data_IF_291281135502
#
_entry.id   IF_291281135502
#
_cell.length_a   1.000
_cell.length_b   1.000
_cell.length_c   1.000
_cell.angle_alpha   90.00
_cell.angle_beta   90.00
_cell.angle_gamma   90.00
#
_symmetry.space_group_name_H-M   'P 1'
#
loop_
_entity.id
_entity.type
_entity.pdbx_description
1 polymer ?
#
# COMPACT_ATOMS: atom_id res chain seq x y z
N UNK A 1 -9.83 -24.82 29.23
CA UNK A 1 -11.06 -25.27 28.39
C UNK A 1 -11.27 -24.03 27.71
N UNK A 2 -11.72 -24.06 26.38
CA UNK A 2 -12.40 -23.43 25.57
C UNK A 2 -13.37 -22.25 26.05
N UNK A 3 -14.41 -22.70 27.08
CA UNK A 3 -15.44 -21.94 27.99
C UNK A 3 -14.84 -21.25 28.86
N UNK A 4 -13.32 -21.05 28.76
CA UNK A 4 -12.66 -19.25 29.85
C UNK A 4 -12.79 -18.32 29.62
N UNK A 5 -12.94 -18.02 28.31
CA UNK A 5 -12.73 -16.59 27.11
C UNK A 5 -14.01 -16.22 26.92
N UNK A 6 -14.29 -15.12 27.55
CA UNK A 6 -15.60 -14.45 27.49
C UNK A 6 -15.26 -13.29 26.11
N UNK A 7 -14.75 -14.47 25.00
CA UNK A 7 -14.04 -13.38 24.15
C UNK A 7 -15.51 -12.63 22.86
N UNK A 8 -16.79 -13.26 23.43
CA UNK A 8 -18.28 -12.12 22.68
C UNK A 8 -18.41 -10.97 23.52
N UNK A 9 -18.18 -11.00 24.77
CA UNK A 9 -18.60 -9.85 25.15
C UNK A 9 -17.45 -8.80 25.35
N UNK A 10 -16.00 -9.00 25.39
CA UNK A 10 -15.35 -8.47 25.10
C UNK A 10 -15.16 -8.04 24.02
N UNK A 11 -15.56 -8.61 22.77
CA UNK A 11 -15.32 -8.46 21.30
C UNK A 11 -16.77 -7.57 21.26
N UNK A 12 -17.40 -7.53 21.93
CA UNK A 12 -18.88 -6.47 21.56
C UNK A 12 -18.40 -5.15 22.15
N UNK A 13 -18.08 -5.18 23.52
CA UNK A 13 -17.58 -3.93 24.34
C UNK A 13 -16.45 -3.09 23.32
N UNK A 14 -15.47 -3.93 22.73
CA UNK A 14 -14.11 -3.58 22.54
C UNK A 14 -15.05 -2.90 20.65
N UNK A 15 -16.12 -3.67 19.81
CA UNK A 15 -16.77 -3.14 18.90
C UNK A 15 -17.90 -1.46 19.24
N UNK A 16 -18.08 -1.32 20.48
CA UNK A 16 -19.20 -0.54 21.29
C UNK A 16 -18.47 0.65 21.57
N UNK A 17 -16.72 0.41 22.13
CA UNK A 17 -15.94 1.41 22.43
C UNK A 17 -15.40 2.30 20.81
N UNK A 18 -14.77 1.29 19.57
CA UNK A 18 -14.30 1.84 18.59
C UNK A 18 -15.75 2.15 17.74
N UNK A 19 -16.75 1.54 18.08
CA UNK A 19 -18.02 2.69 17.30
C UNK A 19 -17.84 3.91 18.10
N UNK A 20 -17.52 4.35 19.41
CA UNK A 20 -17.78 5.92 20.21
C UNK A 20 -16.09 6.51 19.70
N UNK A 21 -15.38 5.64 19.67
CA UNK A 21 -14.38 6.66 18.92
C UNK A 21 -14.45 7.17 17.39
N UNK A 22 -15.13 6.13 16.59
CA UNK A 22 -15.10 6.93 15.46
C UNK A 22 -16.06 7.36 15.32
N UNK A 23 -17.52 7.91 16.04
CA UNK A 23 -18.10 9.06 16.10
C UNK A 23 -17.70 9.98 16.30
N UNK A 24 -17.01 9.66 17.37
CA UNK A 24 -16.16 11.63 17.20
C UNK A 24 -15.18 12.16 16.54
N UNK A 25 -14.66 11.00 16.04
CA UNK A 25 -13.76 11.42 14.46
C UNK A 25 -13.69 11.73 13.62
N UNK A 26 -15.31 11.12 12.99
CA UNK A 26 -14.90 10.83 11.90
C UNK A 26 -16.56 11.67 10.63
N UNK A 27 -16.04 12.37 9.96
CA UNK A 27 -17.73 12.57 8.61
C UNK A 27 -18.44 11.39 8.27
N UNK A 28 -20.13 11.69 8.53
CA UNK A 28 -20.68 11.15 7.97
C UNK A 28 -20.83 9.70 7.08
N UNK A 29 -19.83 9.68 6.28
CA UNK A 29 -19.29 9.05 5.23
C UNK A 29 -18.08 7.81 5.97
N UNK A 30 -17.92 8.11 7.23
CA UNK A 30 -16.95 6.79 8.00
C UNK A 30 -17.88 6.16 8.36
N UNK A 31 -18.60 6.15 8.69
CA UNK A 31 -20.67 5.19 9.04
C UNK A 31 -20.46 4.38 8.34
N UNK A 32 -19.84 3.60 7.15
CA UNK A 32 -20.34 2.57 6.48
C UNK A 32 -19.96 1.47 6.84
N UNK A 33 -21.36 0.35 6.89
CA UNK A 33 -20.91 -1.03 7.48
C UNK A 33 -19.67 -1.55 6.70
N UNK A 34 -19.57 -1.61 5.52
CA UNK A 34 -18.78 -1.69 4.95
C UNK A 34 -17.24 -1.13 5.34
N UNK A 35 -16.62 -0.23 5.55
CA UNK A 35 -15.58 -0.02 6.16
C UNK A 35 -15.45 -0.80 7.55
N UNK A 36 -16.38 -0.75 8.51
CA UNK A 36 -16.33 -1.13 9.91
C UNK A 36 -15.71 -2.78 9.60
N UNK A 37 -16.59 -3.62 8.27
CA UNK A 37 -16.11 -4.91 7.98
C UNK A 37 -14.62 -5.32 7.37
N UNK A 38 -14.28 -4.09 6.41
CA UNK A 38 -13.19 -4.06 6.20
C UNK A 38 -11.91 -4.01 7.82
N UNK A 39 -12.48 -3.41 8.27
CA UNK A 39 -11.57 -2.63 9.28
C UNK A 39 -10.87 -4.18 10.29
N UNK A 40 -12.42 -4.69 10.30
CA UNK A 40 -12.80 -6.16 11.33
C UNK A 40 -11.88 -7.43 10.17
N UNK A 41 -11.99 -7.34 8.84
CA UNK A 41 -11.17 -8.60 8.34
C UNK A 41 -9.45 -8.02 8.39
N UNK A 42 -8.88 -6.77 8.17
CA UNK A 42 -7.60 -6.90 8.26
C UNK A 42 -7.28 -7.04 9.72
N UNK A 43 -8.03 -6.38 10.83
CA UNK A 43 -7.86 -7.12 12.48
C UNK A 43 -7.66 -8.30 12.13
N UNK A 44 -8.77 -9.60 11.70
CA UNK A 44 -8.85 -10.87 11.95
C UNK A 44 -7.05 -11.48 11.09
N UNK A 45 -7.00 -10.64 10.17
CA UNK A 45 -5.52 -11.21 9.49
C UNK A 45 -4.41 -11.22 9.94
N UNK A 46 -4.26 -10.14 11.18
CA UNK A 46 -3.10 -9.66 11.54
C UNK A 46 -3.27 -10.42 13.03
N UNK A 47 -4.63 -10.61 13.96
CA UNK A 47 -4.24 -11.50 14.77
C UNK A 47 -3.97 -13.09 14.78
N UNK A 48 -5.04 -13.46 13.74
CA UNK A 48 -4.33 -14.70 12.84
C UNK A 48 -2.61 -14.95 12.25
N UNK A 49 -1.83 -14.11 11.39
CA UNK A 49 -0.71 -14.00 10.98
C UNK A 49 0.20 -14.26 12.51
N UNK A 50 0.00 -13.72 13.46
CA UNK A 50 0.56 -13.02 14.70
C UNK A 50 1.06 -14.75 15.41
N UNK A 51 -0.50 -15.13 15.98
CA UNK A 51 -0.64 -16.02 16.40
C UNK A 51 0.06 -17.32 15.88
N UNK A 52 -0.52 -17.24 13.94
CA UNK A 52 0.92 -18.52 13.27
C UNK A 52 2.05 -18.59 13.79
N UNK A 53 2.60 -17.16 13.61
CA UNK A 53 3.92 -16.95 13.29
C UNK A 53 4.63 -17.56 15.36
N UNK A 54 4.04 -17.09 16.29
CA UNK A 54 3.75 -17.43 17.45
C UNK A 54 4.12 -19.10 17.41
N UNK A 55 3.05 -20.12 17.23
CA UNK A 55 3.04 -21.33 16.89
C UNK A 55 4.05 -21.85 16.37
N UNK A 56 4.46 -21.46 15.30
CA UNK A 56 6.05 -21.78 13.86
C UNK A 56 7.37 -21.20 14.48
N UNK A 57 7.06 -20.77 15.37
CA UNK A 57 8.57 -20.13 15.96
C UNK A 57 8.99 -19.34 15.06
N UNK A 58 8.32 -18.34 13.79
CA UNK A 58 8.48 -17.53 13.19
C UNK A 58 8.03 -15.98 13.47
N UNK A 59 8.18 -15.20 12.21
CA UNK A 59 7.85 -13.51 12.77
C UNK A 59 6.97 -13.38 11.14
N UNK A 60 6.82 -12.28 11.52
CA UNK A 60 5.53 -12.00 10.70
C UNK A 60 6.14 -10.72 9.35
N UNK A 61 6.38 -10.84 8.19
CA UNK A 61 6.77 -9.73 7.36
C UNK A 61 5.73 -9.10 6.77
N UNK A 62 6.24 -7.62 6.80
CA UNK A 62 5.27 -6.60 6.27
C UNK A 62 5.66 -6.54 5.15
N UNK A 63 4.43 -6.17 4.39
CA UNK A 63 4.21 -5.83 2.47
C UNK A 63 4.15 -4.70 2.30
N UNK A 64 3.73 -3.48 3.15
CA UNK A 64 3.32 -2.19 3.40
C UNK A 64 5.47 -1.63 2.72
N UNK A 65 4.70 -0.48 2.05
CA UNK A 65 6.04 0.48 1.27
C UNK A 65 6.02 1.77 2.08
N UNK A 66 6.90 2.30 1.26
CA UNK A 66 7.46 3.39 1.88
C UNK A 66 5.77 4.53 1.29
N UNK A 67 5.81 4.81 0.18
CA UNK A 67 4.73 5.20 -0.45
C UNK A 67 3.32 5.12 0.25
N UNK A 68 3.17 3.80 0.80
CA UNK A 68 1.80 3.92 1.02
C UNK A 68 1.81 4.80 2.64
N UNK A 69 2.75 4.29 3.33
CA UNK A 69 3.17 4.72 4.76
C UNK A 69 3.03 6.28 4.66
N UNK A 70 3.72 7.30 3.31
CA UNK A 70 4.01 8.47 4.02
C UNK A 70 2.74 8.83 3.42
N UNK A 71 1.65 8.41 2.42
CA UNK A 71 0.87 8.92 1.77
C UNK A 71 -0.38 8.93 2.79
N UNK A 72 -0.48 7.73 3.71
CA UNK A 72 -1.47 7.18 4.54
C UNK A 72 -2.32 6.24 4.26
N UNK A 73 -1.91 5.78 3.46
CA UNK A 73 -2.74 4.76 2.05
C UNK A 73 -2.32 3.51 2.60
N UNK A 74 -3.17 3.12 4.37
CA UNK A 74 -3.17 1.87 5.16
C UNK A 74 -4.09 1.90 5.46
N UNK A 75 -3.90 0.33 6.17
CA UNK A 75 -5.24 0.30 7.39
C UNK A 75 -4.51 0.93 8.71
N UNK A 76 -5.43 1.88 9.41
CA UNK A 76 -5.11 2.41 10.51
C UNK A 76 -5.75 0.75 11.87
N UNK A 77 -4.76 1.52 12.81
CA UNK A 77 -5.32 0.83 14.40
C UNK A 77 -4.12 -0.56 13.72
N UNK A 78 -5.05 -1.40 14.46
CA UNK A 78 -4.97 -3.16 13.94
C UNK A 78 -5.14 -3.69 13.00
N UNK A 79 -5.02 -3.78 12.18
CA UNK A 79 -4.64 -3.85 10.54
C UNK A 79 -3.26 -4.62 10.09
N UNK A 80 -3.51 -4.90 8.87
CA UNK A 80 -2.69 -5.62 7.67
C UNK A 80 -1.17 -4.91 7.65
N UNK A 81 -0.78 -4.12 8.00
CA UNK A 81 0.21 -2.70 8.12
C UNK A 81 1.21 -3.42 9.22
N UNK A 82 0.39 -4.05 10.28
CA UNK A 82 0.85 -4.19 11.54
C UNK A 82 1.72 -5.96 11.15
N UNK A 83 3.49 -5.48 11.56
CA UNK A 83 4.13 -6.94 11.29
C UNK A 83 5.39 -6.65 12.51
N UNK A 84 6.05 -7.79 12.80
CA UNK A 84 7.45 -7.85 13.21
C UNK A 84 8.44 -7.10 12.47
N UNK A 85 7.97 -7.43 11.25
CA UNK A 85 9.50 -6.41 10.34
C UNK A 85 8.58 -5.74 9.37
N UNK A 86 9.10 -4.89 8.53
CA UNK A 86 8.29 -3.99 7.46
C UNK A 86 9.51 -4.01 6.47
N UNK A 87 10.08 -5.05 5.71
CA UNK A 87 11.04 -5.19 4.91
C UNK A 87 10.99 -4.02 3.84
N UNK A 88 10.21 -3.22 3.45
CA UNK A 88 9.64 -2.31 2.55
C UNK A 88 9.47 -1.03 3.08
N UNK A 89 9.25 -0.73 4.09
CA UNK A 89 8.89 0.18 4.84
C UNK A 89 10.18 2.08 4.71
N UNK A 90 11.37 1.70 4.20
CA UNK A 90 12.16 2.63 3.32
C UNK A 90 12.04 2.66 2.02
N UNK A 91 11.34 1.97 0.86
CA UNK A 91 11.38 1.50 -0.36
C UNK A 91 10.02 1.75 -1.40
N UNK A 92 10.47 3.20 -1.78
CA UNK A 92 9.06 3.95 -2.48
C UNK A 92 8.46 2.17 -3.48
N UNK A 93 7.37 2.49 -3.70
CA UNK A 93 6.68 1.74 -4.79
C UNK A 93 6.70 1.44 -5.93
N UNK A 94 7.64 2.67 -6.46
CA UNK A 94 8.29 2.70 -7.96
C UNK A 94 9.38 2.30 -7.82
N UNK A 95 10.23 2.26 -6.90
CA UNK A 95 11.31 1.45 -6.61
C UNK A 95 11.42 -0.07 -6.47
N UNK A 96 9.99 -0.34 -6.22
CA UNK A 96 9.44 -1.89 -5.97
C UNK A 96 9.82 -2.60 -7.16
N UNK A 97 8.37 -2.02 -7.82
CA UNK A 97 8.38 -2.01 -9.58
C UNK A 97 9.92 -2.27 -10.27
N UNK A 98 10.42 -1.67 -10.32
CA UNK A 98 11.79 -1.58 -10.87
C UNK A 98 12.90 -2.14 -10.44
N UNK A 99 12.44 -3.01 -9.49
CA UNK A 99 13.46 -4.05 -9.04
C UNK A 99 12.74 -5.40 -9.11
N UNK A 100 11.66 -5.55 -8.74
CA UNK A 100 11.01 -6.56 -9.76
C UNK A 100 11.50 -6.76 -11.47
N UNK A 101 11.28 -6.02 -11.73
CA UNK A 101 12.17 -5.41 -13.74
C UNK A 101 13.35 -6.12 -13.84
N UNK A 102 13.76 -5.41 -12.81
CA UNK A 102 15.47 -5.70 -12.92
C UNK A 102 15.55 -7.61 -12.40
N UNK A 103 14.99 -7.99 -11.45
CA UNK A 103 14.85 -9.31 -10.86
C UNK A 103 14.48 -10.12 -11.78
N UNK A 104 13.91 -10.33 -12.93
CA UNK A 104 13.09 -10.63 -14.04
C UNK A 104 14.64 -10.42 -14.94
N UNK A 105 15.09 -9.37 -15.85
CA UNK A 105 16.28 -9.17 -16.70
C UNK A 105 17.24 -9.98 -16.60
N UNK A 106 17.50 -10.00 -14.96
CA UNK A 106 18.78 -10.30 -14.29
C UNK A 106 18.64 -11.90 -14.65
N UNK A 107 17.56 -12.79 -14.44
CA UNK A 107 17.28 -13.78 -14.45
C UNK A 107 18.25 -14.97 -13.63
N UNK A 108 17.44 -14.49 -12.43
CA UNK A 108 18.17 -15.05 -11.06
C UNK A 108 17.00 -16.22 -10.94
N UNK A 109 16.12 -15.80 -10.93
CA UNK A 109 14.98 -17.15 -10.96
C UNK A 109 14.70 -18.09 -12.56
N UNK A 110 13.94 -18.76 -12.03
CA UNK A 110 13.17 -19.75 -13.63
C UNK A 110 12.32 -18.96 -14.07
N UNK A 111 11.62 -19.54 -15.56
CA UNK A 111 11.07 -18.75 -16.35
C UNK A 111 9.49 -18.99 -15.58
N UNK A 112 9.15 -19.35 -14.59
CA UNK A 112 7.30 -19.78 -13.97
C UNK A 112 7.72 -18.50 -13.28
N UNK A 113 8.93 -18.26 -12.44
CA UNK A 113 8.67 -17.22 -10.96
C UNK A 113 8.85 -15.73 -11.89
N UNK A 114 9.78 -15.88 -12.98
CA UNK A 114 9.73 -14.45 -14.07
C UNK A 114 8.35 -14.05 -14.32
N UNK A 115 7.34 -14.90 -14.92
CA UNK A 115 6.27 -15.19 -15.24
C UNK A 115 5.21 -14.63 -14.39
N UNK A 116 5.34 -15.10 -13.36
CA UNK A 116 4.78 -14.37 -11.88
C UNK A 116 5.09 -13.18 -11.85
N UNK A 117 6.39 -12.90 -11.68
CA UNK A 117 6.70 -11.71 -11.21
C UNK A 117 5.95 -10.46 -12.47
N UNK A 118 6.12 -10.83 -13.62
CA UNK A 118 5.64 -10.18 -14.73
C UNK A 118 3.80 -10.10 -14.57
N UNK A 119 3.26 -10.72 -14.27
CA UNK A 119 2.31 -10.73 -13.62
C UNK A 119 1.57 -9.76 -12.32
N UNK A 120 2.21 -9.87 -11.87
CA UNK A 120 2.28 -8.75 -11.01
C UNK A 120 2.49 -7.41 -11.17
N UNK A 121 3.57 -7.10 -11.85
CA UNK A 121 3.77 -5.67 -12.51
C UNK A 121 2.65 -5.34 -13.17
N UNK A 122 2.10 -6.25 -14.24
CA UNK A 122 0.58 -6.00 -14.64
C UNK A 122 -0.53 -6.01 -13.84
N UNK A 123 -0.44 -6.39 -12.66
CA UNK A 123 -1.82 -6.37 -11.81
C UNK A 123 -2.26 -4.88 -11.87
N UNK A 124 -3.10 -4.53 -11.56
CA UNK A 124 -3.29 -2.57 -11.48
C UNK A 124 -4.08 -2.41 -9.82
N UNK A 125 -2.75 -1.67 -9.32
CA UNK A 125 -2.69 -1.14 -7.76
C UNK A 125 -3.95 -0.69 -6.93
N UNK A 126 -4.47 -1.63 -6.37
CA UNK A 126 -6.02 -1.46 -5.98
C UNK A 126 -6.28 -1.85 -4.38
N UNK A 127 -6.88 -1.15 -3.98
CA UNK A 127 -7.19 -1.38 -2.52
C UNK A 127 -7.73 -3.26 -2.21
N UNK A 128 -6.82 -4.10 -1.58
CA UNK A 128 -7.17 -5.51 -1.46
C UNK A 128 -8.89 -5.52 -0.75
N UNK A 129 -8.96 -4.88 -0.16
CA UNK A 129 -10.15 -4.88 1.37
C UNK A 129 -10.96 -3.83 0.51
N UNK A 130 -11.65 -3.00 -0.89
CA UNK A 130 -12.31 -2.38 -1.02
C UNK A 130 -13.20 -3.71 -1.98
N UNK A 131 -14.78 -3.70 -2.03
CA UNK A 131 -15.23 -4.37 -3.13
C UNK A 131 -15.23 -3.77 -4.17
N UNK A 132 -15.18 -4.84 -5.39
CA UNK A 132 -15.46 -4.05 -6.85
C UNK A 132 -16.84 -3.50 -6.63
N UNK A 133 -16.94 -2.39 -7.32
CA UNK A 133 -18.35 -1.63 -7.62
C UNK A 133 -18.92 -2.51 -8.35
N UNK A 134 -20.32 -1.94 -8.49
CA UNK A 134 -21.45 -2.79 -8.98
C UNK A 134 -21.51 -3.23 -10.24
N UNK A 135 -20.49 -2.75 -10.97
CA UNK A 135 -19.98 -2.90 -12.56
C UNK A 135 -19.04 -3.89 -12.41
N UNK A 136 -18.35 -4.38 -11.46
CA UNK A 136 -16.64 -5.23 -11.13
C UNK A 136 -15.83 -4.77 -11.24
N UNK A 137 -15.56 -3.42 -11.50
CA UNK A 137 -14.86 -2.26 -11.40
C UNK A 137 -14.16 -2.05 -10.20
N UNK A 138 -12.37 -2.90 -9.84
CA UNK A 138 -11.48 -2.29 -9.11
C UNK A 138 -11.28 -0.93 -8.76
N UNK A 139 -11.11 -0.70 -7.52
CA UNK A 139 -10.70 1.00 -7.51
C UNK A 139 -9.46 1.04 -7.74
N UNK A 140 -9.02 1.86 -8.58
CA UNK A 140 -7.57 1.87 -9.03
C UNK A 140 -7.31 3.10 -7.82
N UNK A 141 -5.80 2.95 -6.93
CA UNK A 141 -5.53 3.63 -5.88
C UNK A 141 -4.77 4.83 -6.68
N UNK A 142 -3.82 4.72 -7.59
CA UNK A 142 -3.68 6.27 -7.95
C UNK A 142 -4.59 7.12 -8.45
N UNK A 143 -6.10 6.62 -8.65
CA UNK A 143 -7.23 7.67 -8.94
C UNK A 143 -7.55 8.20 -7.71
N UNK A 144 -7.20 7.69 -6.23
CA UNK A 144 -7.50 8.91 -5.09
C UNK A 144 -6.09 9.49 -4.78
N UNK A 145 -5.09 8.18 -4.64
CA UNK A 145 -4.02 9.28 -3.93
C UNK A 145 -3.05 9.94 -5.16
N UNK A 146 -3.53 9.95 -6.50
CA UNK A 146 -2.66 10.39 -7.26
C UNK A 146 -1.19 9.49 -7.99
N UNK A 147 -0.71 9.46 -9.05
CA UNK A 147 0.11 8.33 -9.16
C UNK A 147 1.51 8.31 -8.69
N UNK A 148 1.60 7.40 -8.46
CA UNK A 148 3.38 6.98 -7.31
C UNK A 148 4.27 7.30 -8.02
N UNK A 149 4.28 7.77 -9.56
CA UNK A 149 5.76 8.40 -9.94
C UNK A 149 5.57 9.69 -9.39
N UNK A 150 5.17 10.65 -9.46
CA UNK A 150 4.54 11.61 -8.62
C UNK A 150 4.93 11.94 -7.53
N UNK A 151 4.12 11.16 -6.89
CA UNK A 151 4.24 10.60 -4.92
C UNK A 151 5.79 10.57 -5.01
N UNK A 152 6.15 8.93 -5.49
CA UNK A 152 7.79 9.33 -5.25
C UNK A 152 8.82 10.07 -5.15
N UNK A 153 8.38 10.71 -6.49
CA UNK A 153 9.28 11.87 -6.55
C UNK A 153 9.18 12.66 -5.80
N UNK A 154 8.01 13.13 -4.82
CA UNK A 154 8.15 14.55 -4.13
C UNK A 154 8.81 13.61 -2.84
N UNK A 155 8.61 12.75 -2.51
CA UNK A 155 8.72 11.61 -1.37
C UNK A 155 10.17 11.50 -1.44
N UNK A 156 11.61 11.88 -2.61
CA UNK A 156 12.43 11.31 -2.47
C UNK A 156 13.12 13.13 -2.45
N UNK A 157 12.39 13.98 -3.13
CA UNK A 157 13.40 15.34 -2.70
C UNK A 157 12.91 15.75 -0.95
N UNK A 158 12.20 15.63 -0.64
CA UNK A 158 11.35 15.96 0.54
C UNK A 158 12.27 15.13 1.69
N UNK A 159 12.26 14.00 1.49
CA UNK A 159 13.09 13.00 2.49
C UNK A 159 15.15 12.94 2.39
N UNK A 160 14.95 12.69 1.39
CA UNK A 160 16.08 12.99 0.96
C UNK A 160 17.07 14.26 0.97
N UNK A 161 16.56 15.65 0.72
CA UNK A 161 17.09 16.33 0.32
C UNK A 161 16.43 18.03 1.18
N UNK A 162 15.27 17.41 1.61
CA UNK A 162 14.79 18.31 2.83
C UNK A 162 14.14 19.61 1.76
N UNK A 163 13.98 19.54 0.28
CA UNK A 163 13.63 20.19 -0.26
C UNK A 163 11.91 20.71 0.10
N UNK A 164 11.63 22.30 0.07
CA UNK A 164 10.34 22.48 0.22
C UNK A 164 9.69 22.12 -0.95
N UNK A 165 8.00 22.20 -0.45
CA UNK A 165 7.26 22.14 -1.73
C UNK A 165 7.25 22.66 -2.70
N UNK A 166 7.36 23.77 -2.65
CA UNK A 166 7.57 25.18 -4.13
C UNK A 166 8.75 24.79 -5.19
N UNK A 167 9.79 23.90 -4.46
CA UNK A 167 11.07 23.58 -4.87
C UNK A 167 10.97 22.38 -5.43
N UNK A 168 10.29 21.24 -4.74
CA UNK A 168 9.39 20.47 -5.16
C UNK A 168 9.13 20.17 -6.71
N UNK A 169 8.14 21.18 -6.25
CA UNK A 169 7.33 21.59 -7.31
C UNK A 169 7.84 22.38 -8.77
N UNK A 170 8.45 22.82 -8.79
CA UNK A 170 9.48 23.44 -9.47
C UNK A 170 10.28 22.34 -10.49
N UNK A 171 11.06 21.28 -9.54
CA UNK A 171 11.68 20.31 -10.18
C UNK A 171 11.05 19.41 -11.14
N UNK A 172 9.60 19.12 -10.57
CA UNK A 172 8.43 17.86 -11.18
C UNK A 172 8.24 18.69 -12.58
N UNK A 173 7.43 20.12 -12.42
CA UNK A 173 7.59 20.92 -13.41
C UNK A 173 8.41 20.29 -14.55
N UNK A 174 10.02 20.37 -14.31
CA UNK A 174 10.46 19.82 -15.59
C UNK A 174 11.17 18.57 -15.56
N UNK A 175 10.34 18.12 -14.88
CA UNK A 175 10.90 16.41 -15.48
C UNK A 175 10.11 15.51 -15.32
N UNK A 176 8.77 15.92 -15.55
CA UNK A 176 7.75 15.43 -15.84
C UNK A 176 6.60 16.16 -16.80
N UNK A 177 7.26 17.31 -17.57
CA UNK A 177 6.64 18.06 -18.84
C UNK A 177 6.64 17.19 -20.13
N UNK A 178 7.49 16.00 -20.41
CA UNK A 178 7.66 15.58 -21.77
C UNK A 178 8.35 14.20 -21.43
N UNK A 179 7.30 13.35 -21.31
CA UNK A 179 7.53 11.60 -21.78
C UNK A 179 8.52 11.77 -22.46
N UNK A 180 8.82 12.03 -23.39
CA UNK A 180 10.39 11.82 -24.34
C UNK A 180 11.55 12.20 -23.83
N UNK A 181 11.44 13.03 -22.85
CA UNK A 181 12.80 13.79 -22.40
C UNK A 181 13.08 12.71 -20.52
N UNK A 182 14.62 12.92 -20.68
CA UNK A 182 15.39 12.59 -19.39
C UNK A 182 15.47 11.19 -19.06
N UNK A 183 16.20 10.61 -18.05
CA UNK A 183 16.95 9.32 -17.90
C UNK A 183 15.74 8.56 -17.14
N UNK A 184 14.76 7.61 -18.26
CA UNK A 184 14.20 6.69 -17.28
C UNK A 184 14.53 5.40 -17.09
N UNK A 185 14.50 4.70 -16.17
CA UNK A 185 15.35 3.52 -16.07
C UNK A 185 15.11 2.74 -16.69
N UNK A 186 16.79 1.84 -16.83
CA UNK A 186 16.79 0.56 -17.77
C UNK A 186 15.71 -0.14 -17.91
N UNK A 187 15.76 -0.36 -19.03
CA UNK A 187 14.12 -1.55 -19.28
C UNK A 187 12.85 -0.88 -18.83
N UNK A 188 12.73 0.43 -18.34
CA UNK A 188 11.18 1.19 -18.24
C UNK A 188 10.76 0.71 -19.51
N UNK A 189 9.01 0.28 -19.47
CA UNK A 189 8.85 -0.12 -20.93
C UNK A 189 8.40 1.57 -21.42
N UNK A 190 8.69 1.64 -22.78
CA UNK A 190 8.12 3.29 -23.44
C UNK A 190 6.42 3.53 -23.07
N UNK A 191 5.52 2.65 -23.49
CA UNK A 191 4.07 2.79 -23.15
C UNK A 191 3.69 3.05 -21.86
N UNK A 192 4.71 2.94 -21.15
CA UNK A 192 4.54 3.40 -19.71
C UNK A 192 5.00 4.93 -18.97
N UNK A 193 5.82 5.08 -20.10
CA UNK A 193 6.06 6.79 -19.75
C UNK A 193 4.72 7.85 -20.13
N UNK A 194 4.74 8.64 -19.07
CA UNK A 194 3.99 9.64 -18.57
C UNK A 194 4.52 11.13 -18.56
N UNK A 195 3.79 11.93 -19.54
CA UNK A 195 4.42 13.77 -18.71
C UNK A 195 2.87 13.58 -17.93
N UNK A 196 2.83 14.23 -17.16
CA UNK A 196 1.97 15.31 -16.45
C UNK A 196 1.98 16.95 -16.28
N UNK A 197 0.98 17.01 -16.35
CA UNK A 197 0.60 18.84 -16.48
C UNK A 197 0.70 18.84 -15.15
N UNK A 198 1.17 19.97 -14.78
CA UNK A 198 1.27 20.25 -12.98
C UNK A 198 0.86 21.72 -12.65
#
# INVERSE_FOLDING_TARGET
TADDYPLADEVEQAFAAADEVVFELAPEELHSPTLAMQMMQAGLRTDYLFRLANQRGGIVLGTGDLSELALGWCTYGVGDQMSHYNVNAGVPKTLIQHLIRWVISSRQFDGEASATLEAVLDTEISPELVPADAGGALQSTESKVGPYALQDFNLFYTLRHGFRPSKIAFLALRAWEDAGRGPWPPGFPPERRHAYDL
#
